data_IF_254888606207
#
_entry.id   IF_254888606207
#
_cell.length_a   1.000
_cell.length_b   1.000
_cell.length_c   1.000
_cell.angle_alpha   90.00
_cell.angle_beta   90.00
_cell.angle_gamma   90.00
#
_symmetry.space_group_name_H-M   'P 1'
#
loop_
_entity.id
_entity.type
_entity.pdbx_description
1 polymer ?
#
# COMPACT_ATOMS: atom_id res chain seq x y z
N UNK A 1 -23.16 -26.02 -43.08
CA UNK A 1 -24.15 -26.08 -42.26
C UNK A 1 -24.78 -25.02 -41.69
N UNK A 2 -25.98 -25.24 -41.44
CA UNK A 2 -26.54 -23.87 -41.29
C UNK A 2 -26.07 -23.20 -40.16
N UNK A 3 -25.53 -21.50 -39.61
CA UNK A 3 -25.12 -21.11 -38.57
C UNK A 3 -25.88 -20.95 -37.86
N UNK A 4 -26.30 -21.64 -36.70
CA UNK A 4 -27.03 -20.85 -35.50
C UNK A 4 -26.61 -20.75 -34.71
N UNK A 5 -27.23 -19.31 -33.67
CA UNK A 5 -26.58 -18.73 -32.69
C UNK A 5 -26.95 -19.29 -31.28
N UNK A 6 -26.26 -18.95 -30.01
CA UNK A 6 -27.10 -19.24 -28.77
C UNK A 6 -28.27 -18.69 -28.47
N UNK A 7 -28.88 -17.87 -29.28
CA UNK A 7 -30.11 -17.67 -28.71
C UNK A 7 -30.78 -18.06 -29.85
N UNK A 8 -30.92 -18.69 -30.53
CA UNK A 8 -31.88 -19.65 -31.38
C UNK A 8 -31.85 -20.90 -30.59
N UNK A 9 -30.56 -21.42 -29.98
CA UNK A 9 -30.42 -22.68 -29.44
C UNK A 9 -31.42 -22.00 -27.43
N UNK A 10 -31.36 -21.19 -27.53
CA UNK A 10 -31.96 -21.11 -26.12
C UNK A 10 -33.93 -20.48 -26.16
N UNK A 11 -33.80 -20.52 -27.49
CA UNK A 11 -35.38 -20.20 -28.04
C UNK A 11 -35.70 -21.86 -27.83
N UNK A 12 -34.82 -22.54 -28.56
CA UNK A 12 -35.29 -23.95 -28.85
C UNK A 12 -35.53 -24.52 -27.75
N UNK A 13 -34.24 -24.55 -26.77
CA UNK A 13 -35.00 -25.30 -25.17
C UNK A 13 -36.24 -24.26 -24.48
N UNK A 14 -36.30 -23.41 -24.86
CA UNK A 14 -37.51 -22.55 -24.06
C UNK A 14 -39.17 -23.43 -24.44
N UNK A 15 -38.91 -23.75 -26.04
CA UNK A 15 -40.11 -24.35 -26.48
C UNK A 15 -40.44 -26.31 -26.28
N UNK A 16 -39.37 -26.37 -26.15
CA UNK A 16 -39.02 -28.10 -24.96
C UNK A 16 -39.75 -27.89 -23.82
N UNK A 17 -39.26 -26.84 -22.70
CA UNK A 17 -39.82 -26.55 -21.51
C UNK A 17 -41.37 -26.43 -21.75
N UNK A 18 -41.60 -25.53 -22.60
CA UNK A 18 -42.46 -25.32 -22.38
C UNK A 18 -43.96 -26.28 -23.33
N UNK A 19 -43.47 -27.09 -23.34
CA UNK A 19 -44.27 -28.76 -23.94
C UNK A 19 -44.21 -28.93 -25.18
N UNK A 20 -43.29 -28.69 -26.25
CA UNK A 20 -43.27 -28.97 -27.66
C UNK A 20 -42.14 -29.85 -27.83
N UNK A 21 -42.22 -30.95 -28.67
CA UNK A 21 -41.44 -32.12 -29.28
C UNK A 21 -40.11 -31.56 -29.32
N UNK A 22 -38.97 -32.04 -29.43
CA UNK A 22 -37.92 -31.94 -29.29
C UNK A 22 -37.52 -31.85 -31.17
N UNK A 23 -38.34 -32.20 -31.70
CA UNK A 23 -38.04 -32.23 -33.28
C UNK A 23 -38.28 -31.34 -33.98
N UNK A 24 -39.74 -30.79 -33.17
CA UNK A 24 -41.02 -29.55 -33.70
C UNK A 24 -39.66 -28.46 -33.55
N UNK A 25 -39.49 -27.90 -32.01
CA UNK A 25 -38.86 -27.16 -31.54
C UNK A 25 -37.18 -26.90 -31.92
N UNK A 26 -36.50 -27.85 -32.61
CA UNK A 26 -35.37 -27.83 -33.30
C UNK A 26 -35.21 -27.00 -34.55
N UNK A 27 -36.72 -27.60 -35.82
CA UNK A 27 -37.34 -26.82 -36.91
C UNK A 27 -37.42 -25.83 -36.45
N UNK A 28 -37.88 -25.37 -35.90
CA UNK A 28 -38.67 -24.18 -35.61
C UNK A 28 -37.71 -22.83 -35.41
N UNK A 29 -36.60 -23.15 -34.62
CA UNK A 29 -35.17 -22.63 -34.29
C UNK A 29 -34.29 -22.93 -35.42
N UNK A 30 -34.81 -23.34 -36.44
CA UNK A 30 -33.49 -23.74 -37.31
C UNK A 30 -32.41 -24.31 -36.55
N UNK A 31 -32.20 -25.53 -35.44
CA UNK A 31 -31.36 -25.41 -34.70
C UNK A 31 -30.96 -27.02 -35.20
N UNK A 32 -29.86 -27.45 -35.23
CA UNK A 32 -29.79 -28.89 -35.29
C UNK A 32 -30.34 -29.70 -33.57
N UNK A 33 -31.19 -30.79 -34.22
CA UNK A 33 -31.73 -31.82 -33.02
C UNK A 33 -30.69 -32.37 -32.07
N UNK A 34 -29.69 -32.75 -32.79
CA UNK A 34 -28.49 -33.51 -31.74
C UNK A 34 -28.36 -32.37 -30.44
N UNK A 35 -27.68 -31.59 -31.36
CA UNK A 35 -27.10 -30.48 -30.23
C UNK A 35 -28.46 -29.40 -29.33
N UNK A 36 -29.50 -30.06 -29.76
CA UNK A 36 -30.65 -29.41 -28.91
C UNK A 36 -30.64 -30.63 -27.78
N UNK A 37 -30.73 -31.86 -27.97
CA UNK A 37 -30.86 -33.23 -27.31
C UNK A 37 -29.34 -33.26 -26.27
N UNK A 38 -28.76 -32.58 -26.85
CA UNK A 38 -27.42 -32.43 -25.96
C UNK A 38 -27.02 -31.72 -24.85
N UNK A 39 -27.85 -30.22 -25.36
CA UNK A 39 -28.09 -28.96 -24.30
C UNK A 39 -29.37 -29.36 -23.32
N UNK A 40 -30.01 -29.88 -23.67
CA UNK A 40 -30.99 -30.24 -22.76
C UNK A 40 -30.68 -31.64 -21.54
N UNK A 41 -29.66 -32.01 -21.89
CA UNK A 41 -29.12 -33.45 -21.19
C UNK A 41 -28.09 -32.51 -20.52
N UNK A 42 -27.89 -31.08 -20.59
CA UNK A 42 -26.92 -29.98 -19.05
C UNK A 42 -25.37 -29.86 -20.60
N UNK A 43 -25.05 -30.48 -21.73
CA UNK A 43 -24.12 -30.75 -22.27
C UNK A 43 -23.83 -29.33 -23.12
N UNK A 44 -22.17 -28.87 -22.37
CA UNK A 44 -21.80 -27.71 -22.82
C UNK A 44 -21.85 -27.74 -24.33
N UNK A 45 -21.54 -26.39 -24.74
CA UNK A 45 -20.92 -26.56 -26.37
C UNK A 45 -19.60 -26.61 -26.55
N UNK A 46 -18.89 -27.34 -27.30
CA UNK A 46 -17.43 -27.69 -27.12
C UNK A 46 -16.61 -26.67 -27.12
N UNK A 47 -16.88 -24.71 -27.24
CA UNK A 47 -16.31 -23.97 -27.46
C UNK A 47 -16.62 -23.23 -25.63
N UNK A 48 -17.13 -23.95 -25.33
CA UNK A 48 -17.12 -23.24 -23.65
C UNK A 48 -17.35 -24.41 -22.52
N UNK A 49 -17.30 -25.71 -23.03
CA UNK A 49 -16.61 -26.95 -22.34
C UNK A 49 -15.03 -26.76 -22.36
N UNK A 50 -14.41 -26.27 -23.74
CA UNK A 50 -12.97 -25.89 -23.72
C UNK A 50 -12.62 -24.27 -23.47
N UNK A 51 -13.07 -23.19 -23.09
CA UNK A 51 -12.80 -22.27 -22.40
C UNK A 51 -11.39 -22.67 -21.44
N UNK A 52 -11.21 -23.54 -20.93
CA UNK A 52 -10.32 -23.16 -20.08
C UNK A 52 -8.94 -23.73 -20.45
N UNK A 53 -9.22 -23.95 -21.68
CA UNK A 53 -8.18 -24.65 -22.79
C UNK A 53 -7.76 -23.72 -24.02
N UNK A 54 -8.61 -22.82 -23.85
CA UNK A 54 -8.37 -20.97 -24.69
C UNK A 54 -7.30 -20.21 -23.73
N UNK A 55 -6.41 -20.17 -24.66
CA UNK A 55 -4.84 -19.10 -24.58
C UNK A 55 -5.04 -17.94 -23.93
N UNK A 56 -6.40 -17.07 -24.17
CA UNK A 56 -6.36 -15.89 -23.78
C UNK A 56 -7.97 -15.73 -23.43
N UNK A 57 -8.36 -14.72 -22.54
CA UNK A 57 -9.70 -14.57 -22.67
C UNK A 57 -10.29 -13.14 -23.48
N UNK A 58 -10.72 -13.16 -24.84
CA UNK A 58 -10.38 -12.13 -25.74
C UNK A 58 -10.64 -10.17 -25.04
N UNK A 59 -11.74 -10.55 -24.35
CA UNK A 59 -11.97 -8.67 -24.17
C UNK A 59 -11.32 -8.37 -23.04
N UNK A 60 -11.09 -8.96 -22.13
CA UNK A 60 -10.39 -8.06 -20.65
C UNK A 60 -9.02 -8.62 -20.69
N UNK A 61 -8.03 -8.82 -21.54
CA UNK A 61 -6.65 -8.23 -21.93
C UNK A 61 -6.14 -7.89 -22.91
N UNK A 62 -6.95 -7.50 -24.09
CA UNK A 62 -7.18 -6.41 -25.57
C UNK A 62 -7.92 -4.92 -24.81
N UNK A 63 -8.27 -4.62 -24.15
CA UNK A 63 -8.43 -3.22 -23.53
C UNK A 63 -7.65 -2.86 -22.54
N UNK A 64 -6.60 -3.91 -21.96
CA UNK A 64 -5.72 -3.50 -21.09
C UNK A 64 -4.53 -3.14 -22.48
N UNK A 65 -4.02 -3.96 -22.90
CA UNK A 65 -2.69 -3.84 -23.74
C UNK A 65 -3.25 -2.43 -24.63
N UNK A 66 -4.80 -2.16 -25.09
CA UNK A 66 -4.86 -0.94 -25.75
C UNK A 66 -4.73 0.80 -25.45
N UNK A 67 -5.04 0.39 -23.82
CA UNK A 67 -5.12 1.82 -22.64
C UNK A 67 -3.88 1.87 -22.58
N UNK A 68 -2.82 0.78 -22.06
CA UNK A 68 -1.66 0.94 -22.13
C UNK A 68 -0.75 1.80 -22.98
N UNK A 69 -0.83 0.61 -24.49
CA UNK A 69 -0.14 1.75 -25.81
C UNK A 69 -0.68 3.48 -26.00
N UNK A 70 -2.29 4.03 -25.39
CA UNK A 70 -2.53 4.96 -26.01
C UNK A 70 -2.12 5.56 -24.83
N UNK A 71 -1.53 5.21 -23.04
CA UNK A 71 -0.93 6.09 -22.35
C UNK A 71 0.71 6.70 -22.64
N UNK A 72 1.04 5.54 -23.45
CA UNK A 72 2.53 5.80 -23.56
C UNK A 72 2.52 6.62 -25.30
N UNK A 73 1.43 6.49 -25.80
CA UNK A 73 1.79 7.41 -26.90
C UNK A 73 1.28 8.69 -26.54
N UNK A 74 0.29 8.56 -25.75
CA UNK A 74 -0.03 9.96 -24.96
C UNK A 74 1.54 11.19 -24.34
N UNK A 75 2.37 10.21 -23.66
CA UNK A 75 3.11 10.68 -23.17
C UNK A 75 4.54 10.48 -23.83
N UNK A 76 4.68 10.44 -25.19
CA UNK A 76 5.27 10.60 -26.39
C UNK A 76 4.84 12.09 -27.23
N UNK A 77 3.42 12.82 -26.96
CA UNK A 77 2.98 13.43 -27.57
C UNK A 77 2.31 13.68 -28.94
N UNK A 78 2.11 11.94 -28.75
CA UNK A 78 0.72 11.29 -30.46
C UNK A 78 -0.24 11.04 -28.95
N UNK A 79 -1.50 12.29 -29.49
CA UNK A 79 -2.73 12.04 -28.73
C UNK A 79 -3.82 11.12 -29.82
N UNK A 80 -3.19 10.70 -31.52
CA UNK A 80 -3.95 10.37 -31.86
C UNK A 80 -4.80 9.17 -31.32
N UNK A 81 -6.12 8.80 -31.51
CA UNK A 81 -6.81 7.28 -31.57
C UNK A 81 -6.43 6.56 -32.26
N UNK A 82 -5.75 4.85 -31.78
CA UNK A 82 -5.13 3.90 -32.31
C UNK A 82 -7.02 3.34 -33.19
N UNK A 83 -6.49 2.67 -34.34
CA UNK A 83 -7.28 2.54 -35.28
C UNK A 83 -8.23 0.89 -34.39
N UNK A 84 -9.37 1.03 -34.63
CA UNK A 84 -10.24 -0.49 -34.42
C UNK A 84 -9.46 -1.99 -34.56
N UNK A 85 -8.90 -1.54 -34.94
CA UNK A 85 -8.25 -3.33 -35.45
C UNK A 85 -7.08 -3.34 -35.20
N UNK A 86 -6.32 -2.34 -34.38
CA UNK A 86 -4.98 -2.27 -34.41
C UNK A 86 -4.44 -3.16 -33.17
N UNK A 87 -5.18 -3.68 -31.94
CA UNK A 87 -4.60 -4.48 -31.04
C UNK A 87 -4.90 -6.19 -32.13
N UNK A 88 -5.32 -6.40 -32.53
CA UNK A 88 -5.31 -7.60 -33.61
C UNK A 88 -4.07 -8.09 -34.14
N UNK A 89 -4.16 -6.68 -35.59
CA UNK A 89 -2.98 -6.50 -35.86
C UNK A 89 -1.82 -6.35 -35.40
N UNK A 90 -1.92 -5.64 -34.14
CA UNK A 90 -0.58 -5.46 -33.58
C UNK A 90 0.11 -7.19 -32.64
N UNK A 91 -1.30 -7.85 -32.22
CA UNK A 91 -0.60 -9.15 -31.98
C UNK A 91 -0.52 -10.42 -33.05
N UNK A 92 -1.21 -9.93 -34.64
CA UNK A 92 -0.59 -10.59 -35.36
C UNK A 92 0.60 -10.38 -35.91
N UNK A 93 1.34 -9.18 -35.72
CA UNK A 93 2.71 -9.10 -35.69
C UNK A 93 3.77 -9.06 -35.38
N UNK A 94 3.31 -9.65 -34.01
CA UNK A 94 4.31 -9.45 -32.47
C UNK A 94 4.26 -11.67 -32.15
N UNK A 95 5.10 -12.30 -33.25
CA UNK A 95 5.36 -13.35 -33.22
C UNK A 95 6.09 -14.10 -32.05
N UNK A 96 6.42 -13.08 -31.33
CA UNK A 96 7.03 -13.42 -29.30
C UNK A 96 5.76 -13.40 -28.59
N UNK A 97 5.28 -13.15 -28.45
CA UNK A 97 3.56 -12.71 -27.89
C UNK A 97 2.57 -14.19 -27.70
N UNK A 98 2.53 -14.78 -29.31
CA UNK A 98 1.90 -15.56 -29.95
C UNK A 98 2.41 -17.21 -28.70
N UNK A 99 3.74 -17.40 -28.44
CA UNK A 99 4.47 -18.15 -27.76
C UNK A 99 4.47 -18.90 -26.49
N UNK A 100 4.28 -17.61 -25.63
CA UNK A 100 4.37 -17.69 -24.14
C UNK A 100 2.95 -18.61 -24.10
N UNK A 101 3.69 -19.82 -23.24
CA UNK A 101 2.69 -21.12 -22.72
C UNK A 101 2.03 -19.94 -21.38
N UNK A 102 0.53 -20.07 -21.56
CA UNK A 102 0.44 -19.49 -19.71
C UNK A 102 -0.37 -20.87 -19.43
N UNK A 103 1.05 -21.12 -18.43
CA UNK A 103 0.58 -22.23 -17.26
C UNK A 103 -0.14 -21.85 -16.32
N UNK A 104 -1.02 -22.89 -16.18
CA UNK A 104 -2.12 -22.45 -14.85
C UNK A 104 -0.99 -22.28 -13.48
N UNK A 105 -1.99 -21.17 -12.52
CA UNK A 105 -1.48 -21.32 -11.70
C UNK A 105 -1.41 -21.91 -10.59
N UNK A 106 -0.36 -22.99 -10.27
CA UNK A 106 -0.43 -24.10 -8.97
C UNK A 106 -0.06 -23.39 -7.74
N UNK A 107 -1.02 -24.01 -6.58
CA UNK A 107 -0.86 -23.22 -5.30
C UNK A 107 0.65 -23.46 -4.62
N UNK A 108 1.44 -24.27 -4.83
CA UNK A 108 2.78 -24.37 -4.82
C UNK A 108 4.06 -23.73 -4.72
N UNK A 109 3.53 -22.22 -5.29
CA UNK A 109 4.38 -21.57 -6.16
C UNK A 109 4.34 -20.20 -5.41
N UNK A 110 3.19 -20.59 -3.84
CA UNK A 110 3.32 -19.36 -2.82
C UNK A 110 5.02 -19.61 -2.00
N UNK A 111 5.24 -20.74 -2.15
CA UNK A 111 6.40 -21.23 -1.41
C UNK A 111 8.00 -20.95 -2.02
N UNK A 112 7.63 -20.95 -3.56
CA UNK A 112 8.56 -20.90 -4.56
C UNK A 112 9.93 -19.44 -4.71
N UNK A 113 9.68 -18.09 -4.08
CA UNK A 113 10.16 -16.93 -3.62
C UNK A 113 11.39 -17.42 -3.24
N UNK A 114 12.27 -18.35 -3.26
CA UNK A 114 13.33 -18.42 -3.01
C UNK A 114 14.64 -17.35 -3.54
N UNK A 115 15.41 -16.24 -3.45
CA UNK A 115 16.39 -15.24 -3.49
C UNK A 115 16.91 -15.51 -4.65
N UNK A 116 17.60 -17.20 -4.70
CA UNK A 116 18.47 -17.56 -5.55
C UNK A 116 17.84 -17.26 -7.10
N UNK A 117 16.77 -17.59 -7.21
CA UNK A 117 15.74 -18.11 -8.36
C UNK A 117 15.69 -16.47 -8.88
N UNK A 118 15.24 -15.10 -8.05
CA UNK A 118 15.39 -13.63 -8.32
C UNK A 118 16.59 -13.41 -8.89
N UNK A 119 17.82 -13.93 -8.03
CA UNK A 119 18.90 -13.41 -8.53
C UNK A 119 19.14 -13.82 -10.13
N UNK A 120 19.05 -15.11 -10.25
CA UNK A 120 19.39 -16.06 -11.51
C UNK A 120 18.40 -15.24 -12.15
N UNK A 121 17.40 -14.62 -12.21
CA UNK A 121 16.73 -14.05 -13.52
C UNK A 121 16.73 -12.72 -14.05
N UNK A 122 17.64 -12.09 -13.02
CA UNK A 122 18.09 -10.55 -13.16
C UNK A 122 19.90 -11.07 -13.98
N UNK A 123 20.37 -11.39 -13.73
CA UNK A 123 21.94 -11.65 -13.92
C UNK A 123 21.66 -12.66 -15.18
N UNK A 124 20.30 -12.89 -16.14
CA UNK A 124 20.08 -12.89 -17.19
C UNK A 124 19.53 -11.91 -17.98
N UNK A 125 19.41 -10.84 -17.52
CA UNK A 125 19.05 -9.25 -18.07
C UNK A 125 20.45 -8.96 -18.13
N UNK A 126 20.97 -8.88 -17.75
CA UNK A 126 22.99 -8.20 -18.05
C UNK A 126 23.59 -8.97 -19.54
N UNK A 127 22.81 -9.83 -20.00
CA UNK A 127 23.36 -10.84 -21.15
C UNK A 127 23.74 -9.64 -22.28
N UNK A 128 24.85 -9.60 -23.15
CA UNK A 128 24.97 -8.74 -23.82
C UNK A 128 24.29 -8.92 -25.62
N UNK A 129 23.48 -9.97 -25.51
CA UNK A 129 22.69 -10.09 -26.14
C UNK A 129 21.10 -9.81 -26.49
N UNK A 130 20.90 -9.50 -24.84
CA UNK A 130 19.45 -8.58 -24.77
C UNK A 130 19.64 -6.85 -24.55
N UNK A 131 21.19 -6.35 -24.59
CA UNK A 131 21.24 -4.78 -24.32
C UNK A 131 21.61 -4.59 -26.03
N UNK A 132 22.06 -5.61 -27.02
CA UNK A 132 22.33 -5.02 -28.17
C UNK A 132 20.90 -4.68 -28.85
N UNK A 133 19.63 -5.23 -28.73
CA UNK A 133 18.26 -5.20 -29.59
C UNK A 133 17.02 -4.15 -29.75
N UNK A 134 17.31 -3.37 -28.59
CA UNK A 134 16.40 -2.16 -28.73
C UNK A 134 17.22 -1.14 -27.47
N UNK A 135 17.59 -0.40 -27.42
CA UNK A 135 17.90 1.11 -26.40
C UNK A 135 17.04 1.66 -25.84
N UNK A 136 15.64 1.35 -26.03
CA UNK A 136 14.80 1.97 -25.56
C UNK A 136 13.91 0.98 -25.16
N UNK A 137 14.24 -0.23 -24.85
CA UNK A 137 13.80 -1.26 -23.67
C UNK A 137 15.04 -1.48 -22.40
N UNK A 138 16.08 -0.98 -22.63
CA UNK A 138 17.41 -0.98 -21.84
C UNK A 138 16.61 0.67 -20.67
N UNK A 139 16.04 1.71 -21.70
CA UNK A 139 16.04 2.94 -20.99
C UNK A 139 14.48 2.56 -20.11
N UNK A 140 13.38 1.95 -20.62
CA UNK A 140 12.17 1.79 -20.38
C UNK A 140 12.44 0.72 -19.17
N UNK A 141 13.43 -0.14 -18.68
CA UNK A 141 13.32 -1.55 -17.64
C UNK A 141 14.61 -0.51 -16.87
N UNK A 142 15.31 0.59 -17.12
CA UNK A 142 15.87 1.36 -16.23
C UNK A 142 14.52 2.41 -15.96
N UNK A 143 13.62 2.78 -16.28
CA UNK A 143 12.42 4.02 -15.89
C UNK A 143 12.34 2.77 -15.00
N UNK A 144 11.53 2.04 -15.19
CA UNK A 144 10.71 1.16 -14.18
C UNK A 144 11.73 0.32 -13.48
N UNK A 145 13.02 0.49 -13.18
CA UNK A 145 14.29 -0.04 -12.38
C UNK A 145 14.69 0.83 -11.31
N UNK A 146 14.53 2.42 -12.29
CA UNK A 146 14.96 3.66 -11.68
C UNK A 146 14.76 3.53 -9.55
N UNK A 147 15.28 3.34 -8.75
CA UNK A 147 14.68 3.72 -7.79
C UNK A 147 14.36 5.33 -7.20
N UNK A 148 14.66 6.20 -8.17
CA UNK A 148 14.13 7.24 -7.98
C UNK A 148 12.19 7.65 -7.75
N UNK A 149 11.77 6.37 -8.59
CA UNK A 149 10.09 6.37 -8.54
C UNK A 149 9.65 5.39 -7.76
N UNK A 150 9.93 5.60 -6.42
CA UNK A 150 8.95 4.74 -5.34
C UNK A 150 8.13 3.50 -5.80
N UNK A 151 8.87 2.39 -4.92
CA UNK A 151 8.09 1.03 -5.25
C UNK A 151 6.68 1.53 -4.41
N UNK A 152 5.48 2.27 -5.13
CA UNK A 152 4.30 2.12 -3.97
C UNK A 152 4.22 0.83 -4.19
N UNK A 153 3.93 0.63 -2.50
CA UNK A 153 2.85 -0.66 -2.04
C UNK A 153 1.86 -0.13 -2.97
N UNK A 154 1.51 -1.85 -3.51
CA UNK A 154 0.10 -1.45 -4.95
C UNK A 154 -1.27 -1.19 -4.04
N UNK A 155 -1.05 0.15 -3.73
CA UNK A 155 -2.75 1.04 -3.33
C UNK A 155 -3.36 1.75 -4.34
N UNK A 156 -4.60 1.53 -4.20
CA UNK A 156 -5.84 2.24 -4.46
C UNK A 156 -5.73 3.89 -4.03
N UNK A 157 -4.94 4.44 -5.23
CA UNK A 157 -4.67 6.45 -5.40
C UNK A 157 -5.89 6.86 -4.48
N UNK A 158 -6.75 6.54 -3.98
CA UNK A 158 -7.47 7.42 -3.46
C UNK A 158 -6.89 7.08 -1.83
N UNK A 159 -6.41 5.81 -1.56
CA UNK A 159 -5.67 5.76 -0.01
C UNK A 159 -4.22 6.36 0.24
N UNK A 160 -3.55 7.02 -0.61
CA UNK A 160 -2.23 7.27 -0.26
C UNK A 160 -3.42 9.30 -0.01
N UNK A 161 -1.87 9.56 0.79
CA UNK A 161 -2.11 10.94 1.65
C UNK A 161 -1.14 11.48 1.27
N UNK A 162 -0.83 12.83 0.70
CA UNK A 162 0.31 13.50 0.32
C UNK A 162 0.68 14.77 0.63
N UNK A 163 -0.60 14.96 1.58
CA UNK A 163 -0.30 16.64 1.95
C UNK A 163 0.52 16.23 3.18
N UNK A 164 1.67 16.91 3.30
CA UNK A 164 3.08 16.67 4.74
C UNK A 164 2.74 17.32 6.23
N UNK A 165 1.79 18.62 6.25
CA UNK A 165 1.07 18.90 7.30
C UNK A 165 0.64 18.01 7.73
N UNK A 166 -0.41 17.52 6.80
CA UNK A 166 -1.47 16.12 7.48
C UNK A 166 -0.68 14.77 8.16
N UNK A 167 0.30 13.94 6.98
CA UNK A 167 1.41 13.57 7.73
C UNK A 167 2.12 13.60 9.07
N UNK A 168 2.63 15.15 8.98
CA UNK A 168 3.27 15.82 10.56
C UNK A 168 2.47 15.95 11.60
N UNK A 169 1.22 15.96 11.05
CA UNK A 169 0.17 15.99 12.32
C UNK A 169 0.07 14.63 13.08
N UNK A 170 -0.15 13.79 11.97
CA UNK A 170 -0.12 12.29 12.59
C UNK A 170 0.88 11.99 13.24
N UNK A 171 2.16 11.88 12.59
CA UNK A 171 3.11 11.64 13.59
C UNK A 171 3.27 12.32 14.82
N UNK A 172 2.64 13.62 15.27
CA UNK A 172 2.82 14.53 16.21
C UNK A 172 1.74 13.53 17.54
N UNK A 173 0.56 13.43 16.69
CA UNK A 173 -1.17 13.03 17.33
C UNK A 173 -0.45 11.22 17.86
N UNK A 174 0.56 10.62 16.97
CA UNK A 174 0.97 9.44 17.56
C UNK A 174 2.39 9.22 17.72
N UNK A 175 2.93 10.18 18.70
CA UNK A 175 4.06 10.17 19.19
C UNK A 175 5.31 8.76 19.16
N UNK A 176 4.63 7.69 19.17
CA UNK A 176 5.22 6.42 19.78
C UNK A 176 5.57 5.60 18.38
N UNK A 177 6.47 5.78 17.34
CA UNK A 177 7.04 5.07 16.58
C UNK A 177 7.51 3.89 16.47
N UNK A 178 7.20 3.07 15.46
CA UNK A 178 8.37 1.78 15.34
C UNK A 178 9.45 2.19 14.29
N UNK A 179 10.71 1.76 15.08
CA UNK A 179 11.88 2.20 14.68
C UNK A 179 12.25 0.85 13.94
N UNK A 180 12.45 0.60 12.21
CA UNK A 180 12.90 -0.59 11.63
C UNK A 180 14.43 -0.02 11.17
N UNK A 181 15.01 -1.11 11.63
CA UNK A 181 16.47 -1.03 10.94
C UNK A 181 16.99 -1.81 10.18
N UNK A 182 17.86 -2.52 9.40
CA UNK A 182 18.46 -3.06 8.58
C UNK A 182 19.53 -3.35 8.70
N UNK A 183 20.48 -3.97 9.79
CA UNK A 183 21.91 -3.83 10.30
C UNK A 183 22.30 -5.27 10.24
N UNK A 184 23.13 -5.27 9.38
CA UNK A 184 24.57 -6.46 9.03
C UNK A 184 24.83 -6.67 10.94
N UNK A 185 24.58 -7.78 11.56
CA UNK A 185 25.70 -8.18 12.76
C UNK A 185 25.55 -9.81 13.10
N UNK A 186 26.95 -10.00 13.11
CA UNK A 186 26.80 -11.62 13.58
C UNK A 186 25.93 -12.22 14.81
N UNK A 187 25.64 -11.26 15.81
CA UNK A 187 25.28 -10.95 16.86
C UNK A 187 23.66 -10.98 17.47
N UNK A 188 23.54 -10.18 16.31
CA UNK A 188 22.11 -9.31 16.37
C UNK A 188 21.19 -10.04 14.90
N UNK A 189 19.92 -10.00 15.10
CA UNK A 189 18.86 -10.34 13.93
C UNK A 189 19.17 -8.99 12.64
N UNK A 190 19.13 -9.42 11.63
CA UNK A 190 19.64 -7.95 10.74
C UNK A 190 18.63 -6.92 10.75
N UNK A 191 17.25 -7.13 11.20
CA UNK A 191 15.56 -6.53 10.60
C UNK A 191 15.37 -6.48 12.35
N UNK A 192 15.43 -5.74 12.66
CA UNK A 192 15.32 -5.29 14.11
C UNK A 192 14.36 -3.78 14.03
N UNK A 193 13.49 -3.86 15.06
CA UNK A 193 12.00 -2.95 15.29
C UNK A 193 12.09 -2.79 16.86
N UNK A 194 12.22 -1.97 17.03
CA UNK A 194 12.20 -1.30 18.57
C UNK A 194 10.90 0.11 18.18
N UNK A 195 9.95 -0.26 19.33
CA UNK A 195 8.67 1.52 19.94
C UNK A 195 9.33 2.44 20.59
N UNK A 196 9.44 3.33 20.21
CA UNK A 196 10.44 4.43 20.62
C UNK A 196 9.71 6.11 19.81
N UNK A 197 9.46 6.83 21.50
CA UNK A 197 8.56 7.76 21.35
C UNK A 197 9.96 8.90 20.70
N UNK A 198 8.70 9.84 19.36
CA UNK A 198 9.75 10.75 18.65
C UNK A 198 9.14 12.20 18.96
N UNK A 199 9.92 13.44 18.85
CA UNK A 199 9.53 14.40 18.71
C UNK A 199 9.95 14.56 17.16
N UNK A 200 9.42 15.67 16.28
CA UNK A 200 9.16 15.94 15.00
C UNK A 200 9.85 17.52 15.09
N UNK A 201 10.93 17.71 14.50
CA UNK A 201 11.11 19.44 14.16
C UNK A 201 11.18 19.40 12.81
N UNK A 202 10.70 20.92 12.72
CA UNK A 202 9.98 21.68 12.36
C UNK A 202 10.02 22.88 12.39
N UNK A 203 10.52 23.79 11.05
CA UNK A 203 10.79 25.20 11.21
C UNK A 203 9.56 26.05 10.77
N UNK A 204 8.55 25.10 9.66
CA UNK A 204 7.64 25.75 8.84
C UNK A 204 6.55 25.05 9.45
N UNK A 205 5.48 24.83 9.94
CA UNK A 205 4.04 24.03 10.56
C UNK A 205 3.32 23.82 8.82
N UNK A 206 3.41 25.20 8.44
CA UNK A 206 2.71 25.62 6.78
C UNK A 206 3.33 24.68 5.58
N UNK A 207 4.42 24.46 5.80
CA UNK A 207 5.03 23.91 4.49
C UNK A 207 4.64 22.66 3.93
N UNK A 208 4.18 22.90 3.09
CA UNK A 208 4.12 21.98 2.18
C UNK A 208 5.44 20.34 1.77
N UNK A 209 6.49 21.21 1.71
CA UNK A 209 7.79 20.30 1.14
C UNK A 209 8.84 19.99 2.35
N UNK A 210 8.72 20.61 3.24
CA UNK A 210 9.72 20.35 4.48
C UNK A 210 8.84 18.84 5.03
N UNK A 211 10.12 18.41 5.56
CA UNK A 211 9.52 17.08 6.03
C UNK A 211 9.62 16.77 7.39
N UNK A 212 11.05 17.01 8.01
CA UNK A 212 11.17 17.43 9.17
C UNK A 212 12.31 16.99 9.32
N UNK A 213 12.86 16.80 10.88
CA UNK A 213 13.63 16.19 11.88
C UNK A 213 12.94 15.02 12.53
N UNK A 214 13.41 13.70 12.88
CA UNK A 214 12.92 13.00 13.91
C UNK A 214 13.91 13.22 14.99
N UNK A 215 13.42 13.21 16.19
CA UNK A 215 14.02 12.98 17.53
C UNK A 215 13.97 12.05 18.34
N UNK A 216 14.40 10.57 18.52
CA UNK A 216 14.34 9.92 19.59
C UNK A 216 15.11 9.48 20.59
N UNK A 217 15.26 8.95 21.77
CA UNK A 217 15.97 7.77 22.13
C UNK A 217 15.79 6.43 22.41
N UNK A 218 16.78 5.63 22.90
CA UNK A 218 16.24 4.07 23.10
C UNK A 218 17.49 3.53 23.85
N UNK A 219 17.13 2.89 24.77
CA UNK A 219 17.91 1.99 25.60
C UNK A 219 19.54 1.81 25.33
N UNK A 220 20.82 1.62 25.78
CA UNK A 220 21.44 1.55 25.16
C UNK A 220 21.74 0.02 25.07
N UNK A 221 21.21 -0.61 25.98
CA UNK A 221 21.52 -2.19 25.86
C UNK A 221 20.24 -2.83 25.01
N UNK A 222 19.57 -2.02 24.57
CA UNK A 222 18.73 -2.55 23.49
C UNK A 222 20.10 -3.01 22.28
N UNK A 223 19.33 -4.17 22.01
CA UNK A 223 19.86 -5.45 20.72
C UNK A 223 20.10 -4.35 19.45
N UNK A 224 19.41 -3.77 19.15
CA UNK A 224 19.37 -3.01 17.91
C UNK A 224 20.30 -1.64 18.22
N UNK A 225 20.68 -1.11 19.24
CA UNK A 225 21.55 0.37 19.69
C UNK A 225 22.83 -0.74 19.60
N UNK A 226 22.82 -1.62 20.11
CA UNK A 226 24.26 -2.84 20.26
C UNK A 226 24.77 -2.03 18.70
N UNK A 227 23.82 -2.59 17.85
CA UNK A 227 24.17 -3.56 16.83
C UNK A 227 24.28 -2.17 15.51
N UNK A 228 23.86 -0.46 15.81
CA UNK A 228 23.86 0.42 15.45
C UNK A 228 25.25 1.08 15.88
N UNK A 229 25.52 0.51 17.28
CA UNK A 229 27.19 1.56 18.07
C UNK A 229 27.65 0.23 16.93
N UNK A 230 27.72 -0.81 17.23
CA UNK A 230 29.20 -1.47 16.83
C UNK A 230 29.06 -1.44 15.02
N UNK A 231 28.51 -0.99 14.60
CA UNK A 231 28.72 -0.34 12.94
C UNK A 231 28.88 1.14 12.89
N UNK A 232 28.67 2.03 13.58
CA UNK A 232 29.25 3.26 13.46
C UNK A 232 31.23 3.42 13.79
N UNK A 233 30.83 2.44 15.05
CA UNK A 233 32.53 2.45 15.32
C UNK A 233 33.75 2.44 14.41
N UNK A 234 32.87 0.70 13.63
CA UNK A 234 33.82 -0.03 12.38
C UNK A 234 33.61 1.32 11.34
N UNK A 235 32.84 1.78 11.15
CA UNK A 235 33.29 3.00 10.32
C UNK A 235 33.68 4.29 10.23
N UNK A 236 34.04 4.75 11.81
CA UNK A 236 34.40 6.01 12.12
C UNK A 236 33.43 6.78 12.23
N UNK A 237 31.74 6.58 11.72
CA UNK A 237 30.43 7.73 11.59
C UNK A 237 29.71 7.81 12.70
N UNK A 238 28.70 8.99 13.12
CA UNK A 238 27.94 8.78 13.73
C UNK A 238 26.49 9.05 12.77
N UNK A 239 26.80 8.52 11.74
CA UNK A 239 25.21 8.30 10.68
C UNK A 239 25.31 6.91 10.25
N UNK A 240 24.69 6.16 10.28
CA UNK A 240 24.42 5.21 9.44
C UNK A 240 24.18 5.09 7.98
N UNK A 241 24.77 4.48 7.21
CA UNK A 241 24.75 3.79 5.72
C UNK A 241 23.30 3.75 5.33
N UNK A 242 22.71 2.69 5.76
CA UNK A 242 21.71 2.42 5.96
C UNK A 242 20.33 3.33 5.59
N UNK A 243 19.27 2.94 5.12
CA UNK A 243 18.15 3.95 5.45
C UNK A 243 17.39 3.14 6.23
N UNK A 244 16.96 4.09 7.56
CA UNK A 244 15.81 3.59 8.64
C UNK A 244 14.35 4.43 8.18
N UNK A 245 13.45 3.07 8.85
CA UNK A 245 11.86 3.11 8.73
C UNK A 245 11.59 3.35 9.92
N UNK A 246 10.76 4.99 10.12
CA UNK A 246 9.75 4.84 11.66
C UNK A 246 8.36 5.16 11.05
N UNK A 247 7.84 4.17 11.43
CA UNK A 247 6.21 3.87 11.27
C UNK A 247 5.66 4.45 12.40
N UNK A 248 4.51 4.91 12.36
CA UNK A 248 3.60 5.50 13.04
C UNK A 248 2.16 4.99 12.50
N UNK A 249 1.50 4.94 13.79
CA UNK A 249 0.04 4.51 13.53
C UNK A 249 -1.18 5.30 14.49
N UNK A 250 -1.55 5.58 13.64
CA UNK A 250 -3.16 6.15 14.22
C UNK A 250 -3.76 5.59 15.29
N UNK A 251 -3.71 5.77 16.73
CA UNK A 251 -4.40 4.72 17.47
C UNK A 251 -5.63 3.97 17.44
N UNK A 252 -6.55 4.97 17.05
CA UNK A 252 -7.86 4.32 16.37
C UNK A 252 -7.88 3.90 15.04
N UNK A 253 -8.17 2.28 14.88
CA UNK A 253 -8.13 1.51 14.17
C UNK A 253 -9.30 0.94 13.98
N UNK A 254 -10.28 0.56 12.83
CA UNK A 254 -11.28 -0.94 13.44
C UNK A 254 -11.65 -1.70 11.92
N UNK A 255 -12.23 -2.78 12.17
CA UNK A 255 -12.68 -3.55 11.15
C UNK A 255 -13.91 -2.93 10.92
N UNK A 256 -14.39 -2.41 9.73
CA UNK A 256 -15.58 -2.59 8.82
C UNK A 256 -16.29 -3.47 8.30
N UNK A 257 -17.77 -3.98 8.76
CA UNK A 257 -18.47 -4.86 8.43
C UNK A 257 -18.78 -4.62 7.35
N UNK A 258 -19.27 -5.47 5.83
CA UNK A 258 -20.26 -5.56 4.89
C UNK A 258 -21.44 -4.98 4.95
N UNK A 259 -22.06 -5.18 6.43
CA UNK A 259 -23.07 -4.69 7.20
C UNK A 259 -23.64 -3.42 7.08
N UNK A 260 -22.19 -2.73 7.07
CA UNK A 260 -22.84 -0.97 6.94
C UNK A 260 -22.68 0.10 5.73
N UNK A 261 -22.30 -1.11 4.41
CA UNK A 261 -22.71 -0.49 3.40
C UNK A 261 -23.72 -0.54 2.25
N UNK A 262 -24.67 -0.05 2.81
CA UNK A 262 -25.84 0.64 2.84
C UNK A 262 -26.80 0.57 1.11
N UNK A 263 -25.66 0.92 0.23
CA UNK A 263 -25.90 1.07 -1.35
C UNK A 263 -25.36 -0.56 -1.81
N UNK A 264 -23.83 -0.58 -1.91
CA UNK A 264 -23.92 -1.62 -2.75
C UNK A 264 -24.53 -3.07 -2.16
N UNK A 265 -24.07 -3.58 -1.03
CA UNK A 265 -24.87 -4.70 -0.48
C UNK A 265 -26.32 -5.14 -0.50
N UNK A 266 -27.17 -3.77 -1.12
CA UNK A 266 -28.44 -4.67 -1.16
C UNK A 266 -28.62 -4.94 -2.99
N UNK A 267 -28.11 -4.06 -3.07
CA UNK A 267 -27.37 -3.84 -4.90
C UNK A 267 -26.98 -5.01 -5.63
N UNK A 268 -25.92 -4.95 -5.16
CA UNK A 268 -24.84 -6.33 -5.72
C UNK A 268 -24.28 -7.43 -4.67
N UNK A 269 -24.66 -7.44 -3.95
CA UNK A 269 -23.87 -8.16 -2.52
C UNK A 269 -22.36 -8.36 -2.88
N UNK A 270 -21.71 -7.83 -3.84
CA UNK A 270 -20.37 -7.53 -3.97
C UNK A 270 -19.50 -6.93 -3.30
N UNK A 271 -19.30 -7.28 -1.63
CA UNK A 271 -18.69 -6.44 -0.50
C UNK A 271 -18.10 -7.36 0.53
N UNK A 272 -16.89 -7.03 0.54
CA UNK A 272 -15.59 -7.89 1.43
C UNK A 272 -15.49 -6.99 2.70
N UNK A 273 -15.44 -7.43 3.77
CA UNK A 273 -14.54 -6.92 4.84
C UNK A 273 -13.73 -6.29 4.76
N UNK A 274 -12.87 -5.15 5.85
CA UNK A 274 -11.62 -4.68 5.74
C UNK A 274 -11.55 -3.68 6.85
N UNK A 275 -10.25 -3.21 6.85
CA UNK A 275 -9.94 -2.70 7.99
C UNK A 275 -10.13 -0.89 7.78
N UNK A 276 -10.48 0.02 8.74
CA UNK A 276 -10.11 1.42 8.35
C UNK A 276 -8.59 1.56 9.51
N UNK A 277 -7.82 2.31 9.03
CA UNK A 277 -6.64 3.10 9.38
C UNK A 277 -6.29 4.05 8.93
N UNK A 278 -4.91 4.81 9.83
CA UNK A 278 -4.27 5.66 8.93
C UNK A 278 -2.82 5.55 10.02
N UNK A 279 -1.64 5.54 9.34
CA UNK A 279 -0.55 5.12 8.89
C UNK A 279 0.50 6.00 8.34
N UNK A 280 1.99 6.37 8.84
CA UNK A 280 2.76 6.99 8.09
C UNK A 280 3.85 6.49 8.06
N UNK A 281 4.84 6.85 7.52
CA UNK A 281 6.09 5.95 7.17
C UNK A 281 6.88 6.76 6.55
N UNK A 282 7.79 7.12 7.72
CA UNK A 282 9.09 8.10 7.69
C UNK A 282 10.43 7.01 7.27
N UNK A 283 10.80 7.54 6.27
CA UNK A 283 12.25 7.10 5.73
C UNK A 283 13.31 8.50 5.72
N UNK A 284 14.29 7.79 6.24
CA UNK A 284 15.24 8.95 6.69
C UNK A 284 16.65 7.71 6.85
N UNK A 285 17.73 9.11 7.33
CA UNK A 285 19.09 8.31 7.62
C UNK A 285 19.39 8.81 9.05
N UNK A 286 19.47 7.93 10.23
CA UNK A 286 20.41 8.02 11.17
C UNK A 286 21.25 8.68 11.61
N UNK A 287 21.57 9.59 12.35
CA UNK A 287 22.11 10.12 12.88
C UNK A 287 22.13 9.62 14.58
N UNK A 288 23.17 8.70 15.20
CA UNK A 288 23.33 7.82 16.20
C UNK A 288 24.03 9.24 17.43
N UNK A 289 23.75 9.59 18.49
CA UNK A 289 24.31 10.17 19.33
C UNK A 289 25.01 9.15 20.70
N UNK A 290 25.92 8.45 20.19
CA UNK A 290 26.27 7.07 21.57
C UNK A 290 27.17 7.50 22.34
N UNK A 291 27.68 8.57 22.40
CA UNK A 291 29.33 9.13 22.96
C UNK A 291 28.66 9.70 24.10
N UNK A 292 28.79 8.97 25.53
CA UNK A 292 28.48 9.21 26.72
C UNK A 292 29.23 10.49 27.20
N UNK A 293 30.73 10.62 26.52
CA UNK A 293 31.82 11.73 26.93
C UNK A 293 31.45 12.81 25.67
N UNK A 294 30.55 12.73 24.92
CA UNK A 294 30.83 13.59 23.93
C UNK A 294 29.55 15.29 24.45
N UNK A 295 30.06 16.03 24.36
CA UNK A 295 29.51 17.19 24.99
C UNK A 295 27.72 17.49 23.72
N UNK A 296 28.45 17.27 22.48
CA UNK A 296 27.24 17.11 21.23
C UNK A 296 26.47 15.95 21.77
N UNK A 297 26.36 14.87 22.30
CA UNK A 297 25.69 13.73 22.61
C UNK A 297 24.84 14.33 23.78
N UNK A 298 25.32 14.48 24.75
CA UNK A 298 24.67 15.17 26.00
C UNK A 298 23.52 16.03 25.50
N UNK A 299 23.93 17.44 25.16
CA UNK A 299 23.38 18.45 24.57
C UNK A 299 22.05 18.17 23.93
N UNK A 300 22.42 16.95 22.85
CA UNK A 300 21.27 16.67 22.21
C UNK A 300 20.46 15.59 22.92
N UNK A 301 20.49 14.44 23.69
CA UNK A 301 19.64 13.98 24.76
C UNK A 301 18.97 14.77 25.68
N UNK A 302 19.97 15.88 26.30
CA UNK A 302 19.33 16.72 27.02
C UNK A 302 17.69 17.73 26.21
N UNK A 303 17.77 18.03 25.45
CA UNK A 303 16.88 18.82 24.67
C UNK A 303 15.61 17.94 24.16
N UNK A 304 16.34 16.61 23.37
CA UNK A 304 15.51 15.75 23.33
C UNK A 304 14.24 15.16 24.29
N UNK A 305 15.20 14.84 25.77
CA UNK A 305 14.18 14.72 26.95
C UNK A 305 13.31 15.77 27.21
N UNK A 306 13.59 17.30 27.29
CA UNK A 306 13.04 18.27 27.16
C UNK A 306 11.74 18.09 27.05
N UNK A 307 12.26 18.56 25.49
CA UNK A 307 10.70 18.56 24.74
C UNK A 307 9.95 17.44 24.42
N UNK A 308 10.50 15.95 24.64
CA UNK A 308 10.17 14.69 24.78
C UNK A 308 9.00 14.94 25.94
N UNK A 309 9.25 15.21 27.12
CA UNK A 309 7.82 15.19 28.76
C UNK A 309 7.21 16.68 27.99
N UNK A 310 8.07 18.02 28.00
CA UNK A 310 6.77 18.99 27.74
C UNK A 310 5.71 18.64 26.48
N UNK A 311 6.31 17.60 25.37
CA UNK A 311 5.23 17.17 24.50
C UNK A 311 4.23 16.51 24.90
N UNK A 312 4.77 15.20 25.49
CA UNK A 312 3.83 13.76 25.96
C UNK A 312 2.70 14.53 27.33
N UNK A 313 3.47 15.47 28.69
CA UNK A 313 2.93 16.06 29.91
C UNK A 313 1.47 16.81 29.15
N UNK A 314 1.88 17.55 27.94
CA UNK A 314 0.86 18.84 27.45
C UNK A 314 -0.24 18.09 26.42
N UNK A 315 0.93 17.40 25.76
CA UNK A 315 -0.37 16.98 24.23
C UNK A 315 -1.31 15.24 24.95
N UNK A 316 -0.97 14.57 25.66
CA UNK A 316 -1.58 13.40 25.92
C UNK A 316 -2.18 13.52 27.28
N UNK A 317 -0.96 14.13 28.40
CA UNK A 317 -1.72 13.94 29.69
C UNK A 317 -2.24 15.46 30.26
N UNK A 318 -2.67 16.54 28.83
CA UNK A 318 -3.00 17.46 29.37
C UNK A 318 -2.80 18.35 30.17
N UNK A 319 -1.51 18.17 30.80
CA UNK A 319 -1.03 19.20 31.91
C UNK A 319 -0.49 20.30 31.70
N UNK A 320 -0.98 21.21 31.68
CA UNK A 320 -0.67 22.25 31.05
C UNK A 320 -0.39 23.51 32.72
N UNK A 321 -1.25 23.20 33.41
CA UNK A 321 -1.06 24.05 34.55
C UNK A 321 -1.66 25.14 34.32
N UNK A 322 -3.48 25.16 33.59
CA UNK A 322 -4.09 26.13 33.31
C UNK A 322 -5.32 25.68 33.81
N UNK A 323 -6.22 26.71 34.91
CA UNK A 323 -7.37 26.02 35.49
C UNK A 323 -6.92 24.88 36.38
N UNK A 324 -7.85 23.98 37.04
CA UNK A 324 -7.43 22.90 37.92
C UNK A 324 -6.82 22.07 36.99
N UNK A 325 -5.80 22.01 36.13
CA UNK A 325 -5.26 21.15 35.65
C UNK A 325 -3.56 21.15 36.14
N UNK A 326 -2.87 19.69 36.54
CA UNK A 326 -1.62 20.30 37.21
C UNK A 326 -0.53 20.93 35.93
N UNK A 327 0.62 20.99 36.66
CA UNK A 327 1.51 21.65 35.65
C UNK A 327 2.62 20.16 35.03
N UNK A 328 3.09 20.61 33.33
CA UNK A 328 3.57 19.39 33.08
C UNK A 328 5.37 19.30 34.07
N UNK A 329 5.41 18.05 34.37
CA UNK A 329 6.59 17.30 34.96
C UNK A 329 7.85 17.23 33.96
N UNK A 330 8.62 18.36 34.62
CA UNK A 330 9.97 18.93 33.82
C UNK A 330 10.79 17.89 34.32
N UNK A 331 11.99 18.03 33.13
CA UNK A 331 12.95 17.52 33.47
C UNK A 331 14.08 17.51 34.29
N UNK A 332 13.87 18.82 34.57
CA UNK A 332 14.78 19.75 36.02
C UNK A 332 14.37 18.78 37.00
N UNK A 333 13.00 18.75 37.05
CA UNK A 333 11.96 18.37 38.81
C UNK A 333 13.20 17.02 39.08
N UNK A 334 13.92 16.25 38.51
CA UNK A 334 14.97 15.06 39.13
C UNK A 334 16.00 15.83 39.34
N UNK A 335 16.86 15.13 40.26
CA UNK A 335 17.81 15.48 40.89
C UNK A 335 18.89 15.67 39.10
N UNK A 336 19.93 16.81 39.48
CA UNK A 336 20.69 16.49 38.14
C UNK A 336 21.67 15.53 37.97
N UNK A 337 22.52 14.79 38.89
CA UNK A 337 23.13 13.86 38.79
C UNK A 337 22.41 12.48 38.55
N UNK A 338 21.25 12.58 38.65
CA UNK A 338 20.31 11.33 38.30
C UNK A 338 19.92 11.66 36.80
N UNK A 339 19.80 12.66 36.14
CA UNK A 339 19.23 12.76 35.14
C UNK A 339 20.73 12.41 33.99
N UNK A 340 22.09 12.88 34.42
CA UNK A 340 23.46 12.84 33.70
C UNK A 340 23.65 11.21 33.94
N UNK A 341 23.79 10.21 35.41
CA UNK A 341 23.72 8.78 35.16
C UNK A 341 22.54 8.37 34.30
N UNK A 342 20.98 8.43 34.38
CA UNK A 342 20.52 7.69 33.58
C UNK A 342 20.86 8.04 31.87
N UNK A 343 21.11 9.61 31.72
CA UNK A 343 21.91 10.01 30.18
C UNK A 343 22.61 8.70 29.50
N UNK A 344 23.34 8.41 30.37
CA UNK A 344 24.84 7.07 29.84
C UNK A 344 23.78 5.64 29.42
N UNK A 345 22.96 5.45 29.61
CA UNK A 345 21.93 4.08 29.71
C UNK A 345 21.26 4.32 28.49
N UNK A 346 21.21 5.47 27.83
CA UNK A 346 20.43 5.89 26.39
C UNK A 346 21.53 6.31 25.26
N UNK A 347 21.19 5.70 24.09
CA UNK A 347 21.64 6.78 23.33
C UNK A 347 20.10 7.28 22.26
N UNK A 348 21.12 8.50 21.54
CA UNK A 348 20.00 9.63 20.66
C UNK A 348 19.89 9.04 19.66
N UNK A 349 18.51 8.90 19.06
CA UNK A 349 18.54 8.78 17.49
C UNK A 349 18.05 10.03 16.73
N UNK A 350 18.40 10.62 15.55
CA UNK A 350 17.91 11.77 14.94
C UNK A 350 18.11 11.47 13.36
N UNK A 351 16.69 11.39 13.02
CA UNK A 351 16.91 11.02 11.57
C UNK A 351 16.15 12.42 10.88
N UNK A 352 16.92 12.27 9.81
CA UNK A 352 16.85 13.51 8.97
C UNK A 352 15.89 12.64 7.55
N UNK A 353 15.08 13.12 7.68
CA UNK A 353 13.65 12.73 6.57
C UNK A 353 13.63 12.66 5.49
N UNK A 354 13.84 11.97 4.42
CA UNK A 354 13.60 11.90 3.26
C UNK A 354 12.65 11.28 2.17
N UNK A 355 12.09 10.35 3.01
CA UNK A 355 10.63 10.05 2.56
C UNK A 355 9.79 10.18 3.69
N UNK A 356 8.17 11.06 3.44
CA UNK A 356 6.70 10.40 3.91
C UNK A 356 5.95 9.65 3.29
N UNK A 357 5.64 8.38 3.57
CA UNK A 357 4.52 7.44 2.67
C UNK A 357 3.36 7.39 3.02
N UNK A 358 2.43 8.73 3.24
CA UNK A 358 1.24 8.41 4.05
C UNK A 358 -0.07 7.35 3.64
N UNK A 359 -0.48 6.72 4.32
CA UNK A 359 -1.85 6.19 3.97
C UNK A 359 -3.20 6.66 5.25
N UNK A 360 -4.22 6.57 4.35
CA UNK A 360 -5.67 6.79 5.17
C UNK A 360 -6.58 5.68 4.32
N UNK A 361 -6.78 4.87 4.88
CA UNK A 361 -7.90 3.94 4.22
C UNK A 361 -9.33 4.58 5.37
N UNK A 362 -10.07 4.67 5.10
CA UNK A 362 -11.28 5.48 5.69
C UNK A 362 -12.71 5.01 4.29
N UNK A 363 -12.97 3.85 3.79
CA UNK A 363 -13.50 3.60 3.00
C UNK A 363 -13.85 4.70 1.73
N UNK A 364 -12.89 5.61 1.87
CA UNK A 364 -13.17 6.62 0.67
C UNK A 364 -13.71 6.42 -0.97
N UNK A 365 -13.00 4.92 -1.12
CA UNK A 365 -13.25 4.40 -2.62
C UNK A 365 -14.33 3.70 -2.83
N UNK A 366 -15.83 3.59 -1.82
CA UNK A 366 -16.82 3.39 -1.51
C UNK A 366 -17.77 4.67 -1.75
N UNK A 367 -18.72 4.02 -2.56
CA UNK A 367 -19.78 5.70 -2.61
C UNK A 367 -20.37 6.13 -1.58
N UNK A 368 -21.27 6.97 -1.87
CA UNK A 368 -21.44 8.09 -1.03
C UNK A 368 -22.25 7.33 0.09
N UNK A 369 -23.36 6.94 -0.21
CA UNK A 369 -24.10 5.94 0.62
C UNK A 369 -23.76 4.65 1.20
N UNK A 370 -22.88 4.42 1.23
CA UNK A 370 -21.76 3.18 1.60
C UNK A 370 -20.75 3.68 3.17
N UNK A 371 -20.40 5.03 2.63
CA UNK A 371 -19.88 5.88 3.95
C UNK A 371 -20.23 6.05 4.70
N UNK A 372 -21.85 6.97 4.02
CA UNK A 372 -22.69 7.49 5.21
C UNK A 372 -23.03 6.37 6.29
N UNK A 373 -23.24 5.24 5.87
CA UNK A 373 -23.51 3.85 6.35
C UNK A 373 -22.22 3.34 7.09
N UNK A 374 -21.27 3.49 6.98
CA UNK A 374 -19.73 3.51 7.52
C UNK A 374 -20.05 4.20 8.94
N UNK A 375 -20.26 5.47 8.38
CA UNK A 375 -20.41 6.40 9.27
C UNK A 375 -21.54 6.11 10.84
N UNK A 376 -22.44 6.37 9.68
CA UNK A 376 -23.47 5.56 11.03
C UNK A 376 -23.46 4.29 11.89
N UNK A 377 -22.67 3.51 11.06
CA UNK A 377 -22.15 2.66 11.80
C UNK A 377 -21.76 2.61 12.98
N UNK A 378 -20.37 3.21 12.88
CA UNK A 378 -19.45 3.33 14.04
C UNK A 378 -19.99 4.47 14.56
N UNK A 379 -20.93 5.51 14.76
CA UNK A 379 -21.65 6.39 15.60
C UNK A 379 -22.55 5.81 16.22
N UNK A 380 -22.84 4.96 16.17
CA UNK A 380 -23.63 4.17 16.80
C UNK A 380 -23.59 3.05 17.84
N UNK A 381 -21.83 3.14 17.97
CA UNK A 381 -21.30 2.01 18.88
C UNK A 381 -20.64 3.16 19.93
N UNK A 382 -21.03 2.81 21.38
CA UNK A 382 -20.59 3.31 22.58
C UNK A 382 -19.17 3.19 22.91
N UNK A 383 -18.34 3.56 21.78
CA UNK A 383 -16.98 3.60 21.67
C UNK A 383 -15.59 4.76 21.23
N UNK A 384 -15.01 5.23 22.14
CA UNK A 384 -14.16 6.36 21.49
C UNK A 384 -13.52 5.99 20.34
N UNK A 385 -13.31 4.73 20.09
CA UNK A 385 -12.29 4.33 18.58
C UNK A 385 -13.60 4.59 17.61
N UNK A 386 -14.70 3.56 17.41
CA UNK A 386 -15.53 4.35 16.95
C UNK A 386 -16.10 5.23 16.87
N UNK A 387 -16.35 6.33 17.58
CA UNK A 387 -16.23 7.61 17.27
C UNK A 387 -15.24 8.37 16.27
N UNK A 388 -13.94 8.09 16.44
CA UNK A 388 -12.98 8.65 16.14
C UNK A 388 -12.96 8.22 14.67
N UNK A 389 -12.96 7.10 14.56
CA UNK A 389 -13.10 6.86 13.16
C UNK A 389 -14.46 7.20 12.21
N UNK A 390 -15.12 7.20 13.00
CA UNK A 390 -16.47 7.94 12.26
C UNK A 390 -16.31 8.98 11.67
N UNK A 391 -15.83 10.29 12.25
CA UNK A 391 -15.24 10.80 12.30
C UNK A 391 -14.11 11.16 10.93
N UNK A 392 -13.32 10.47 11.24
CA UNK A 392 -12.51 10.48 9.80
C UNK A 392 -12.83 9.82 8.73
N UNK A 393 -13.30 9.02 8.91
CA UNK A 393 -14.51 8.24 7.67
C UNK A 393 -14.96 9.83 7.36
N UNK A 394 -16.08 10.56 7.94
CA UNK A 394 -16.40 11.73 7.59
C UNK A 394 -15.89 12.80 6.68
N UNK A 395 -14.68 12.81 7.28
CA UNK A 395 -13.24 14.04 6.77
C UNK A 395 -13.21 13.77 5.48
N UNK A 396 -12.73 12.45 5.74
CA UNK A 396 -12.49 12.01 4.26
C UNK A 396 -13.37 11.73 3.50
N UNK A 397 -14.83 11.68 3.59
CA UNK A 397 -15.91 11.96 2.48
C UNK A 397 -16.08 12.84 1.97
N UNK A 398 -16.24 14.02 3.17
CA UNK A 398 -16.07 15.36 2.47
C UNK A 398 -14.87 15.60 1.82
N UNK A 399 -13.77 15.66 1.97
CA UNK A 399 -12.35 16.12 0.84
C UNK A 399 -12.58 15.22 -0.11
N UNK A 400 -13.50 13.99 -0.72
CA UNK A 400 -13.49 13.87 -1.75
C UNK A 400 -14.99 13.96 -2.43
N UNK A 401 -15.88 14.49 -1.69
CA UNK A 401 -16.89 15.00 -2.45
C UNK A 401 -16.32 17.06 -2.95
N UNK A 402 -15.63 17.64 -2.34
CA UNK A 402 -15.09 18.49 -2.80
C UNK A 402 -14.48 18.17 -4.04
N UNK A 403 -12.85 17.41 -3.85
CA UNK A 403 -13.05 17.17 -5.19
C UNK A 403 -13.32 16.81 -6.75
N UNK A 404 -15.11 16.38 -6.07
CA UNK A 404 -15.89 15.70 -7.55
C UNK A 404 -16.72 17.25 -7.92
N UNK A 405 -16.86 18.55 -7.26
CA UNK A 405 -17.43 19.89 -7.22
C UNK A 405 -16.57 20.47 -8.60
#
# INVERSE_FOLDING_TARGET
>A
MPSYTEEDMLIAINLVQNGQSELKAAKEASVPRSSLRDRLKGIRPQKKAHSDQQRLRPTVKADIIRQLVIRILSLQGDNKPLGKHWVTRFLARSERIKTLKAVRVEYKRIEGAKAIIIRTWFDQLKKPEITRTSPDLAHYAYLIASPSKSLIMILSSAHVETRIPVLRRLIRDNALGVLTTAIPSDKHPHIQVSHIPFILDVQDEGSDTELGVLRGHIARQNPQSQAMIETLENSGSNVLDQEVLVLFTATSHHYVTPKFYTETKPTTAKVVPTWNYAAVQAYGRATVHYDSKSETSSKFLQKQLEDLSEHTETSIMNYTGKGDRPGPWKVSDAPERYIELMKKNIIGIEISIHRLDGKFKMSQEMRKGDRDGVIQGFGSMESDACQVIATMVQERSDLKEAQNK
#
